data_IF_831359264970
#
_entry.id   IF_831359264970
#
_cell.length_a   1.000
_cell.length_b   1.000
_cell.length_c   1.000
_cell.angle_alpha   90.00
_cell.angle_beta   90.00
_cell.angle_gamma   90.00
#
_symmetry.space_group_name_H-M   'P 1'
#
loop_
_entity.id
_entity.type
_entity.pdbx_description
1 polymer ?
#
# COMPACT_ATOMS: atom_id res chain seq x y z
N UNK A 1 0.36 21.89 30.70
CA UNK A 1 -0.18 20.16 30.40
C UNK A 1 0.91 19.31 30.67
N UNK A 2 1.59 18.89 31.97
CA UNK A 2 2.41 18.07 31.59
C UNK A 2 2.35 16.95 30.81
N UNK A 3 3.17 16.58 29.94
CA UNK A 3 3.19 15.21 29.08
C UNK A 3 3.14 14.04 30.27
N UNK A 4 2.47 12.71 30.03
CA UNK A 4 2.77 11.54 30.66
C UNK A 4 4.11 11.48 30.16
N UNK A 5 4.68 10.29 31.26
CA UNK A 5 5.98 9.69 31.14
C UNK A 5 5.76 8.96 29.65
N UNK A 6 4.92 8.16 29.19
CA UNK A 6 4.83 7.76 28.33
C UNK A 6 4.73 8.15 27.27
N UNK A 7 4.32 9.37 26.77
CA UNK A 7 4.45 10.25 25.26
C UNK A 7 5.60 10.92 25.40
N UNK A 8 6.65 10.84 26.68
CA UNK A 8 7.99 11.72 26.37
C UNK A 8 8.72 10.57 25.31
N UNK A 9 8.82 9.12 26.22
CA UNK A 9 9.37 7.68 25.70
C UNK A 9 9.02 8.18 23.74
N UNK A 10 7.75 8.01 23.68
CA UNK A 10 7.32 7.67 22.52
C UNK A 10 7.81 9.53 21.54
N UNK A 11 7.61 9.85 22.31
CA UNK A 11 8.12 11.36 20.96
C UNK A 11 9.33 11.31 20.96
N UNK A 12 10.64 10.92 22.20
CA UNK A 12 11.79 10.81 21.35
C UNK A 12 12.29 9.34 20.53
N UNK A 13 11.20 8.59 20.75
CA UNK A 13 11.38 7.22 19.73
C UNK A 13 11.31 8.10 18.49
N UNK A 14 10.08 8.99 17.85
CA UNK A 14 9.54 9.40 16.66
C UNK A 14 10.99 10.33 16.58
N UNK A 15 11.29 10.96 17.34
CA UNK A 15 12.44 11.95 17.11
C UNK A 15 13.37 10.74 16.38
N UNK A 16 13.98 10.44 16.83
CA UNK A 16 14.57 8.86 16.27
C UNK A 16 14.91 8.49 15.29
N UNK A 17 13.81 8.13 15.22
CA UNK A 17 13.28 7.61 13.52
C UNK A 17 13.00 8.86 12.63
N UNK A 18 12.74 10.04 12.72
CA UNK A 18 12.86 11.31 11.74
C UNK A 18 14.37 11.51 11.84
N UNK A 19 15.24 11.62 12.62
CA UNK A 19 16.95 11.78 12.45
C UNK A 19 17.28 10.76 11.29
N UNK A 20 16.64 9.53 10.65
CA UNK A 20 17.23 9.24 9.59
C UNK A 20 16.69 9.04 8.36
N UNK A 21 15.86 9.97 8.08
CA UNK A 21 15.92 11.17 7.39
C UNK A 21 17.17 11.53 6.34
N UNK A 22 17.53 10.81 5.20
CA UNK A 22 18.43 11.40 3.98
C UNK A 22 18.22 12.53 3.06
N UNK A 23 18.90 13.21 3.12
CA UNK A 23 19.27 13.90 2.70
C UNK A 23 18.89 14.24 1.17
N UNK A 24 19.35 12.96 0.48
CA UNK A 24 18.76 12.61 -0.95
C UNK A 24 18.31 11.41 -0.97
N UNK A 25 17.49 11.03 -2.39
CA UNK A 25 17.11 9.68 -2.38
C UNK A 25 17.91 8.86 -1.77
N UNK A 26 18.17 7.56 -1.36
CA UNK A 26 19.46 6.53 -1.37
C UNK A 26 18.49 5.02 -1.91
N UNK A 27 18.45 5.20 -3.64
CA UNK A 27 18.04 3.70 -4.38
C UNK A 27 18.70 2.42 -3.44
N UNK A 28 17.94 1.93 -3.23
CA UNK A 28 18.57 0.12 -3.57
C UNK A 28 17.82 -0.61 -2.54
N UNK A 29 17.66 -1.90 -2.50
CA UNK A 29 16.87 -3.06 -1.64
C UNK A 29 17.98 -3.41 -0.60
N UNK A 30 19.81 -3.56 -0.81
CA UNK A 30 20.26 -4.31 -0.14
C UNK A 30 20.03 -3.85 1.56
N UNK A 31 20.23 -2.58 2.03
CA UNK A 31 19.69 -2.33 3.42
C UNK A 31 18.48 -3.15 4.18
N UNK A 32 17.37 -2.82 3.58
CA UNK A 32 16.42 -3.44 3.80
C UNK A 32 16.20 -4.90 3.97
N UNK A 33 17.03 -5.78 2.64
CA UNK A 33 17.54 -6.86 2.80
C UNK A 33 17.99 -7.38 3.73
N UNK A 34 19.12 -6.96 3.99
CA UNK A 34 19.93 -7.24 5.09
C UNK A 34 19.24 -6.96 6.60
N UNK A 35 18.37 -6.13 6.82
CA UNK A 35 17.75 -5.63 8.26
C UNK A 35 16.99 -6.55 8.65
N UNK A 36 15.88 -7.16 6.69
CA UNK A 36 15.12 -8.28 7.24
C UNK A 36 15.71 -9.47 7.25
N UNK A 37 16.49 -9.84 7.01
CA UNK A 37 17.15 -11.08 6.77
C UNK A 37 17.32 -11.65 8.51
N UNK A 38 18.13 -10.30 8.85
CA UNK A 38 18.02 -10.25 10.44
C UNK A 38 16.87 -10.67 11.30
N UNK A 39 15.77 -10.03 11.00
CA UNK A 39 14.31 -9.97 11.96
C UNK A 39 14.14 -11.64 11.42
N UNK A 40 14.36 -12.30 10.85
CA UNK A 40 14.10 -13.83 10.00
C UNK A 40 12.52 -13.65 8.92
N UNK A 41 13.37 -12.48 8.14
CA UNK A 41 12.25 -12.35 7.08
C UNK A 41 10.72 -12.13 7.35
N UNK A 42 10.51 -11.24 8.22
CA UNK A 42 9.22 -10.71 8.62
C UNK A 42 7.79 -10.55 7.31
N UNK A 43 7.94 -9.86 6.64
CA UNK A 43 7.54 -9.82 5.56
C UNK A 43 7.49 -11.05 4.79
N UNK A 44 7.32 -12.28 5.06
CA UNK A 44 7.34 -13.36 4.11
C UNK A 44 6.31 -14.26 5.12
N UNK A 45 5.59 -13.77 6.00
CA UNK A 45 4.88 -14.56 6.85
C UNK A 45 3.45 -14.31 6.66
N UNK A 46 3.04 -13.25 5.25
CA UNK A 46 1.72 -12.86 5.46
C UNK A 46 1.82 -12.58 3.46
N UNK A 47 1.31 -13.08 2.90
CA UNK A 47 0.69 -12.37 1.43
C UNK A 47 0.38 -10.84 1.74
N UNK A 48 0.62 -10.37 0.40
CA UNK A 48 0.09 -9.19 0.31
C UNK A 48 -0.22 -8.30 -1.23
N UNK A 49 -1.48 -7.29 -1.07
CA UNK A 49 -1.60 -6.31 -1.75
C UNK A 49 -0.85 -5.61 -1.87
N UNK A 50 0.23 -5.36 -2.86
CA UNK A 50 1.07 -4.12 -3.03
C UNK A 50 0.49 -3.35 -4.19
N UNK A 51 1.03 -1.93 -3.64
CA UNK A 51 -0.12 -0.87 -4.16
C UNK A 51 0.93 0.09 -4.78
N UNK A 52 1.38 -0.02 -5.93
CA UNK A 52 1.84 1.62 -6.79
C UNK A 52 1.12 2.32 -7.40
N UNK A 53 1.54 3.68 -7.61
CA UNK A 53 0.94 4.55 -8.97
C UNK A 53 1.37 5.85 -9.01
N UNK A 54 0.94 6.74 -9.42
CA UNK A 54 1.58 8.16 -9.11
C UNK A 54 0.55 8.84 -8.09
N UNK A 55 -1.17 8.78 -8.96
CA UNK A 55 -1.94 9.17 -7.48
C UNK A 55 -2.78 7.71 -7.61
N UNK A 56 -3.51 8.37 -6.40
CA UNK A 56 -4.69 7.09 -5.75
C UNK A 56 -4.31 5.91 -4.96
N UNK A 57 -2.84 5.85 -4.89
CA UNK A 57 -2.12 4.60 -4.04
C UNK A 57 -2.98 4.69 -2.39
N UNK A 58 -2.78 5.82 -2.07
CA UNK A 58 -3.26 5.85 -0.42
C UNK A 58 -5.07 5.38 -0.38
N UNK A 59 -5.80 5.78 -1.71
CA UNK A 59 -7.05 5.29 -1.42
C UNK A 59 -6.81 4.19 -1.99
N UNK A 60 -6.99 3.90 -2.83
CA UNK A 60 -6.67 2.32 -3.22
C UNK A 60 -6.32 1.50 -2.20
N UNK A 61 -5.11 1.59 -1.37
CA UNK A 61 -4.78 0.67 0.24
C UNK A 61 -5.76 0.92 0.90
N UNK A 62 -6.96 1.86 1.19
CA UNK A 62 -7.50 2.25 2.03
C UNK A 62 -8.66 1.62 1.85
N UNK A 63 -9.19 1.66 0.68
CA UNK A 63 -10.49 0.77 0.01
C UNK A 63 -10.37 -0.91 0.21
N UNK A 64 -8.88 -1.35 -0.15
CA UNK A 64 -8.66 -2.77 -0.21
C UNK A 64 -8.85 -3.27 1.86
N UNK A 65 -8.16 -2.25 1.98
CA UNK A 65 -8.64 -2.43 3.32
C UNK A 65 -9.37 -2.80 4.18
N UNK A 66 -10.27 -1.95 3.85
CA UNK A 66 -12.21 -1.74 4.30
C UNK A 66 -12.91 -2.85 3.97
N UNK A 67 -12.89 -3.46 2.50
CA UNK A 67 -13.31 -4.63 1.92
C UNK A 67 -12.83 -5.89 2.53
N UNK A 68 -11.38 -6.03 3.12
CA UNK A 68 -10.91 -7.25 3.21
C UNK A 68 -11.07 -7.28 4.81
N UNK A 69 -11.31 -6.32 5.59
CA UNK A 69 -11.56 -6.68 6.85
C UNK A 69 -13.32 -6.82 6.66
N UNK A 70 -14.34 -6.20 5.85
CA UNK A 70 -15.25 -6.54 6.56
C UNK A 70 -15.80 -8.04 5.69
N UNK A 71 -14.83 -8.67 4.49
CA UNK A 71 -14.82 -10.41 4.46
C UNK A 71 -14.17 -10.93 5.64
N UNK A 72 -13.71 -10.36 6.66
CA UNK A 72 -13.38 -10.92 8.12
C UNK A 72 -11.45 -11.14 7.88
N UNK A 73 -10.83 -10.79 7.11
CA UNK A 73 -9.48 -10.91 7.54
C UNK A 73 -8.82 -10.06 7.76
N UNK A 74 -8.05 -10.59 9.14
CA UNK A 74 -6.93 -9.42 10.07
C UNK A 74 -6.19 -9.06 9.21
N UNK A 75 -5.99 -7.32 8.46
CA UNK A 75 -5.59 -6.42 7.68
C UNK A 75 -4.13 -6.03 8.45
N UNK A 76 -3.16 -5.95 8.25
CA UNK A 76 -1.76 -5.08 8.08
C UNK A 76 -1.70 -4.37 6.89
N UNK A 77 -2.19 -3.02 7.27
CA UNK A 77 -1.94 -1.80 6.12
C UNK A 77 -1.07 -1.07 6.51
N UNK A 78 0.22 -0.74 5.28
CA UNK A 78 1.22 0.10 5.36
C UNK A 78 1.18 1.45 4.63
N UNK A 79 0.85 2.69 4.82
CA UNK A 79 0.37 4.34 3.64
C UNK A 79 1.36 5.16 4.09
N UNK A 80 1.47 5.83 3.46
CA UNK A 80 2.28 7.17 3.13
C UNK A 80 1.47 8.57 2.46
N UNK A 81 1.57 9.60 3.18
CA UNK A 81 2.63 9.82 4.09
C UNK A 81 1.13 9.60 5.20
N UNK A 82 1.75 10.36 6.30
CA UNK A 82 0.70 10.34 7.40
C UNK A 82 0.41 11.81 7.82
N UNK A 83 -0.63 12.77 8.55
CA UNK A 83 -1.24 13.29 8.28
C UNK A 83 -0.53 14.33 10.03
N UNK A 84 -0.86 13.51 11.00
CA UNK A 84 -0.64 14.00 12.57
C UNK A 84 0.52 13.12 13.29
N UNK A 85 -0.04 11.92 13.17
CA UNK A 85 0.80 10.70 13.52
C UNK A 85 1.73 9.85 13.05
N UNK A 86 3.15 9.63 12.84
CA UNK A 86 3.54 8.60 12.28
C UNK A 86 2.80 6.98 12.28
N UNK A 87 2.39 6.63 13.62
CA UNK A 87 1.30 5.63 13.78
C UNK A 87 0.48 5.41 12.51
N UNK A 88 -0.29 6.03 12.05
CA UNK A 88 -1.08 6.44 10.89
C UNK A 88 -0.71 5.58 9.83
N UNK A 89 0.15 5.45 9.05
CA UNK A 89 1.45 4.65 8.04
C UNK A 89 1.09 3.35 8.56
N UNK A 90 1.25 2.83 9.70
CA UNK A 90 1.00 0.94 10.11
C UNK A 90 -0.30 1.01 11.02
N UNK A 91 -1.30 0.35 10.56
CA UNK A 91 -2.33 -0.04 11.07
C UNK A 91 -2.55 -1.45 10.86
N UNK A 92 -2.98 -2.48 11.78
CA UNK A 92 -3.26 -3.40 12.13
C UNK A 92 -4.88 -3.67 12.63
N UNK A 93 -5.74 -4.15 11.72
CA UNK A 93 -7.26 -4.39 12.24
C UNK A 93 -8.18 -3.02 11.88
N UNK A 94 -7.45 -2.37 11.14
CA UNK A 94 -8.17 -1.00 11.04
C UNK A 94 -7.59 0.26 11.84
N UNK A 95 -6.72 -0.56 12.79
CA UNK A 95 -6.28 0.80 14.02
C UNK A 95 -4.85 0.92 13.97
N UNK A 96 -4.22 2.28 14.07
CA UNK A 96 -2.87 2.79 14.27
C UNK A 96 -1.81 1.67 15.51
N UNK A 97 -1.10 1.38 15.35
CA UNK A 97 -0.53 0.80 16.33
C UNK A 97 -0.45 1.64 17.63
N UNK A 98 -0.48 0.99 18.80
CA UNK A 98 -0.28 1.41 19.83
C UNK A 98 0.93 2.13 20.36
N UNK A 99 0.82 3.16 20.89
CA UNK A 99 2.53 3.98 20.91
C UNK A 99 3.43 3.18 21.65
N UNK A 100 2.94 2.10 22.55
CA UNK A 100 3.50 1.19 23.24
C UNK A 100 4.45 -0.27 22.67
N UNK A 101 3.32 -0.67 21.28
CA UNK A 101 3.77 -1.62 20.84
C UNK A 101 5.15 -0.82 19.64
N UNK A 102 4.75 0.26 18.81
CA UNK A 102 5.34 0.71 18.17
C UNK A 102 6.72 1.32 18.71
N UNK A 103 6.82 1.81 19.72
CA UNK A 103 8.30 2.33 20.88
C UNK A 103 9.06 0.75 21.07
N UNK A 104 8.53 -0.24 22.01
CA UNK A 104 8.64 -1.93 22.02
C UNK A 104 9.15 -2.36 20.39
N UNK A 105 8.76 -2.37 19.65
CA UNK A 105 9.27 -2.94 18.21
C UNK A 105 10.60 -2.02 17.78
N UNK A 106 10.18 -0.74 17.73
CA UNK A 106 11.68 -0.44 17.64
C UNK A 106 12.58 -0.27 18.04
N UNK A 107 12.96 -0.37 18.85
CA UNK A 107 13.76 -0.22 20.05
C UNK A 107 13.87 -2.08 19.86
N UNK A 108 13.39 -2.80 19.58
CA UNK A 108 13.79 -4.30 19.50
C UNK A 108 14.31 -4.66 17.60
N UNK A 109 14.29 -3.27 17.36
CA UNK A 109 14.53 -3.06 15.55
C UNK A 109 16.03 -2.23 15.85
N UNK A 110 16.19 -1.56 16.72
CA UNK A 110 17.09 -1.18 17.12
C UNK A 110 18.71 -1.28 16.96
N UNK A 111 19.25 -2.66 17.86
CA UNK A 111 20.71 -3.65 17.43
C UNK A 111 20.66 -4.40 16.03
N UNK A 112 19.56 -4.56 15.44
CA UNK A 112 19.88 -5.16 13.71
C UNK A 112 20.03 -3.95 13.16
N UNK A 113 19.24 -2.78 13.32
CA UNK A 113 19.64 -1.81 12.42
C UNK A 113 20.92 -1.36 12.93
N UNK A 114 21.85 -1.05 13.58
CA UNK A 114 23.16 -1.06 14.00
C UNK A 114 24.37 -1.88 13.68
N UNK A 115 23.73 -2.97 13.75
CA UNK A 115 24.33 -4.00 13.04
C UNK A 115 24.73 -3.84 11.26
N UNK A 116 23.27 -4.01 10.95
CA UNK A 116 23.58 -3.54 9.59
C UNK A 116 24.20 -2.32 9.08
N UNK A 117 24.00 -1.35 9.54
CA UNK A 117 25.01 -0.12 9.46
C UNK A 117 26.25 -0.22 9.99
N UNK A 118 26.74 -1.06 10.76
CA UNK A 118 28.31 -1.51 10.99
C UNK A 118 28.89 -2.57 9.57
N UNK A 119 27.73 -3.32 9.46
CA UNK A 119 28.04 -4.09 8.13
C UNK A 119 28.74 -3.38 6.71
N UNK A 120 27.47 -2.24 6.42
CA UNK A 120 27.87 -2.01 5.22
C UNK A 120 28.27 -0.59 4.59
N UNK A 121 28.24 -0.27 6.30
CA UNK A 121 28.62 1.42 6.18
C UNK A 121 28.09 2.51 5.63
N UNK A 122 26.40 2.16 5.39
CA UNK A 122 25.31 2.89 5.30
C UNK A 122 24.53 3.20 6.37
N UNK A 123 23.76 3.86 6.50
CA UNK A 123 22.62 4.67 7.38
C UNK A 123 21.65 3.42 6.82
N UNK A 124 20.54 3.06 8.07
CA UNK A 124 19.40 2.51 7.66
C UNK A 124 18.34 3.46 7.66
N UNK A 125 17.82 3.91 6.27
CA UNK A 125 17.10 5.24 6.25
C UNK A 125 15.81 4.99 6.90
N UNK A 126 15.18 6.45 7.17
CA UNK A 126 13.57 6.70 8.05
C UNK A 126 12.49 5.96 7.01
N UNK A 127 12.53 5.90 6.02
CA UNK A 127 11.73 4.80 5.04
C UNK A 127 11.69 3.24 5.22
N UNK A 128 12.92 2.75 5.35
CA UNK A 128 13.53 1.47 5.17
C UNK A 128 13.00 0.98 6.71
N UNK A 129 13.72 1.82 7.88
CA UNK A 129 13.14 1.34 8.98
C UNK A 129 11.74 1.08 9.32
N UNK A 130 10.96 2.21 9.47
CA UNK A 130 9.78 2.42 8.80
C UNK A 130 9.00 0.85 8.24
N UNK A 131 9.36 0.68 7.18
CA UNK A 131 8.98 -0.18 6.95
C UNK A 131 9.35 -2.07 7.07
N UNK A 132 10.43 -1.82 7.47
CA UNK A 132 11.02 -2.72 8.54
C UNK A 132 10.08 -3.02 9.64
N UNK A 133 9.76 -1.97 10.63
CA UNK A 133 8.82 -2.02 11.95
C UNK A 133 7.41 -2.46 11.45
N UNK A 134 6.46 -2.26 10.12
CA UNK A 134 5.92 -2.30 9.44
C UNK A 134 5.51 -3.46 9.34
N UNK A 135 6.37 -4.81 8.56
CA UNK A 135 6.33 -6.00 8.56
C UNK A 135 6.67 -6.46 9.84
N UNK A 136 7.52 -5.81 10.86
CA UNK A 136 7.43 -7.01 12.25
C UNK A 136 6.30 -6.48 12.98
N UNK A 137 4.71 -5.46 12.71
CA UNK A 137 4.20 -5.62 13.57
C UNK A 137 3.10 -6.72 12.98
N UNK A 138 3.31 -6.70 11.25
CA UNK A 138 2.05 -7.51 10.42
C UNK A 138 2.10 -9.20 11.25
N UNK A 139 3.77 -9.24 10.80
CA UNK A 139 4.36 -10.79 10.93
C UNK A 139 3.71 -11.18 12.38
N UNK A 140 4.15 -10.10 13.62
CA UNK A 140 3.68 -10.24 15.35
C UNK A 140 2.10 -10.25 15.44
N UNK A 141 1.72 -9.79 14.52
CA UNK A 141 -0.22 -9.80 15.09
C UNK A 141 -0.61 -11.04 14.21
N UNK A 142 0.12 -11.59 13.51
CA UNK A 142 -0.58 -13.01 12.30
C UNK A 142 -1.30 -12.59 11.45
N UNK A 143 -1.43 -11.17 10.90
CA UNK A 143 -2.47 -10.44 9.97
C UNK A 143 -2.21 -11.56 8.51
N UNK A 144 -4.18 -11.82 7.94
CA UNK A 144 -4.07 -12.61 6.77
C UNK A 144 -3.47 -12.41 5.71
N UNK A 145 -3.52 -10.45 5.52
CA UNK A 145 -2.93 -9.84 4.27
C UNK A 145 -2.52 -8.75 4.72
N UNK A 146 -1.28 -8.58 3.78
CA UNK A 146 -0.67 -6.77 4.07
C UNK A 146 -1.24 -5.86 2.78
N UNK A 147 -1.23 -5.31 3.20
CA UNK A 147 -1.90 -3.97 2.13
C UNK A 147 -0.81 -2.86 2.16
N UNK A 148 0.28 -3.08 1.22
CA UNK A 148 1.04 -2.32 1.11
C UNK A 148 1.49 -1.16 -0.20
N UNK A 149 1.29 0.21 0.71
CA UNK A 149 1.76 0.99 -0.50
C UNK A 149 3.04 1.07 -0.61
N UNK A 150 3.82 1.47 -2.03
CA UNK A 150 5.36 1.63 -2.33
C UNK A 150 4.89 3.15 -1.98
N UNK A 151 6.32 3.34 -1.40
CA UNK A 151 6.60 5.22 -1.15
C UNK A 151 7.01 5.87 -2.34
N UNK A 152 7.33 5.23 -2.94
CA UNK A 152 8.38 6.05 -4.31
C UNK A 152 8.52 5.03 -5.46
N UNK A 153 8.16 5.10 -6.82
CA UNK A 153 8.36 4.26 -7.41
C UNK A 153 7.97 2.93 -7.73
N UNK A 154 8.57 1.59 -7.16
CA UNK A 154 8.36 0.50 -6.97
C UNK A 154 9.54 -0.31 -6.79
N UNK A 155 10.44 -0.93 -8.15
CA UNK A 155 11.60 -1.42 -8.26
C UNK A 155 12.62 -0.94 -6.98
N UNK A 156 13.09 -0.37 -6.64
CA UNK A 156 14.41 -0.25 -5.39
C UNK A 156 13.40 0.48 -4.03
N UNK A 157 11.76 0.45 -3.79
CA UNK A 157 11.31 0.79 -2.51
C UNK A 157 11.75 0.04 -1.58
N UNK A 158 11.60 0.13 -0.63
CA UNK A 158 12.13 -0.63 0.71
C UNK A 158 10.66 -1.84 0.83
N UNK A 159 9.60 -1.64 0.38
CA UNK A 159 8.79 -2.15 0.40
C UNK A 159 8.55 -3.45 -0.74
N UNK A 160 9.65 -3.09 -1.64
CA UNK A 160 9.54 -4.32 -2.32
C UNK A 160 9.99 -6.00 -2.08
N UNK A 161 10.52 -6.06 -0.94
CA UNK A 161 10.21 -7.43 -0.33
C UNK A 161 8.89 -8.02 -0.07
N UNK A 162 7.83 -7.86 0.01
CA UNK A 162 6.41 -8.09 0.56
C UNK A 162 6.53 -9.14 -0.54
N UNK A 163 5.63 -10.45 -0.10
CA UNK A 163 4.84 -11.21 -1.02
C UNK A 163 3.77 -10.72 -2.11
N UNK A 164 3.97 -10.13 -2.87
CA UNK A 164 3.17 -8.98 -3.71
C UNK A 164 2.05 -10.11 -4.61
N UNK A 165 1.51 -10.85 -4.19
CA UNK A 165 0.31 -11.64 -4.53
C UNK A 165 -0.32 -10.94 -5.81
N UNK A 166 -0.62 -9.40 -5.26
CA UNK A 166 -1.49 -8.76 -5.92
C UNK A 166 -0.64 -7.56 -6.19
N UNK A 167 -0.66 -7.07 -7.30
CA UNK A 167 0.07 -5.75 -7.54
C UNK A 167 -0.47 -5.04 -8.22
N UNK A 168 -0.88 -4.00 -7.46
CA UNK A 168 -1.86 -3.07 -8.07
C UNK A 168 -1.24 -1.99 -8.72
N UNK A 169 -0.97 -1.21 -10.01
CA UNK A 169 -0.85 -0.40 -10.41
C UNK A 169 -1.75 0.90 -10.93
N UNK A 170 -2.03 1.58 -9.84
CA UNK A 170 -3.25 3.13 -10.12
C UNK A 170 -2.31 4.17 -11.53
N UNK A 171 -2.82 4.84 -11.65
CA UNK A 171 -2.44 5.62 -12.85
C UNK A 171 -1.36 6.00 -12.55
N UNK A 172 -0.06 5.59 -13.59
CA UNK A 172 1.52 6.24 -14.05
C UNK A 172 1.16 7.48 -14.98
N UNK A 173 1.95 8.20 -14.31
CA UNK A 173 1.90 9.65 -14.94
C UNK A 173 3.43 10.11 -14.83
N UNK A 174 4.30 11.27 -15.31
CA UNK A 174 5.48 11.85 -15.17
C UNK A 174 4.77 12.59 -13.45
N UNK A 175 5.56 11.91 -12.77
CA UNK A 175 5.43 12.68 -11.24
C UNK A 175 7.09 11.82 -10.96
N UNK A 176 7.73 12.82 -10.05
CA UNK A 176 9.31 12.50 -9.50
C UNK A 176 9.98 12.38 -10.48
N UNK A 177 10.68 13.43 -10.78
CA UNK A 177 12.14 13.41 -11.83
C UNK A 177 12.91 12.04 -11.66
N UNK A 178 13.17 11.71 -10.29
CA UNK A 178 14.42 10.90 -9.96
C UNK A 178 14.01 9.13 -10.21
N UNK A 179 12.19 9.42 -10.73
CA UNK A 179 11.84 7.79 -11.31
C UNK A 179 12.01 7.82 -12.93
N UNK A 180 12.39 9.05 -13.50
CA UNK A 180 12.46 8.68 -15.42
C UNK A 180 11.70 10.09 -16.00
N UNK A 181 12.20 10.41 -17.27
CA UNK A 181 11.95 12.09 -17.84
C UNK A 181 10.66 10.99 -18.62
N UNK A 182 10.71 10.19 -18.69
CA UNK A 182 9.67 9.66 -19.17
C UNK A 182 8.09 8.56 -18.83
N UNK A 183 7.27 8.80 -19.14
CA UNK A 183 5.96 7.60 -18.63
C UNK A 183 6.18 6.13 -18.94
N UNK A 184 7.07 5.76 -19.80
CA UNK A 184 8.08 4.61 -20.05
C UNK A 184 8.79 4.37 -18.63
N UNK A 185 9.87 5.17 -18.41
CA UNK A 185 10.72 4.79 -17.97
C UNK A 185 10.07 4.80 -16.04
N UNK A 186 8.58 5.66 -16.02
CA UNK A 186 8.14 6.15 -14.64
C UNK A 186 7.61 4.30 -14.20
N UNK A 187 6.91 4.07 -15.67
CA UNK A 187 6.00 2.67 -15.77
C UNK A 187 7.13 1.62 -15.22
N UNK A 188 8.62 1.72 -15.71
CA UNK A 188 9.75 0.24 -15.49
C UNK A 188 9.77 0.63 -14.25
N UNK A 189 9.60 1.84 -13.26
CA UNK A 189 10.18 1.85 -11.90
C UNK A 189 9.23 1.09 -11.26
N UNK A 190 7.67 1.23 -11.59
CA UNK A 190 6.77 1.10 -10.87
C UNK A 190 6.34 -0.22 -11.01
N UNK A 191 6.14 -0.84 -12.20
CA UNK A 191 6.20 -2.51 -12.79
C UNK A 191 7.47 -3.24 -12.15
N UNK A 192 8.61 -2.87 -11.50
CA UNK A 192 9.54 -3.39 -10.62
C UNK A 192 8.73 -4.40 -9.38
N UNK A 193 7.68 -4.13 -9.04
CA UNK A 193 6.54 -4.73 -7.51
C UNK A 193 5.89 -6.11 -8.41
N UNK A 194 6.19 -5.90 -9.68
CA UNK A 194 5.16 -7.33 -10.57
C UNK A 194 6.30 -8.65 -9.58
N UNK A 195 5.75 -9.67 -9.24
CA UNK A 195 6.32 -10.46 -8.53
C UNK A 195 5.66 -11.96 -9.56
N UNK A 196 6.58 -12.85 -9.68
CA UNK A 196 6.62 -14.24 -10.37
C UNK A 196 5.03 -14.52 -9.80
N UNK A 197 4.42 -14.81 -11.10
CA UNK A 197 2.59 -15.75 -11.62
C UNK A 197 1.86 -14.71 -9.98
N UNK A 198 2.18 -13.69 -10.03
CA UNK A 198 1.09 -12.49 -9.69
C UNK A 198 -0.17 -12.22 -9.89
N UNK A 199 -1.25 -11.73 -9.49
CA UNK A 199 -2.46 -10.99 -10.15
C UNK A 199 -1.90 -9.34 -10.51
N UNK A 200 -1.52 -9.21 -11.61
CA UNK A 200 -2.01 -7.40 -11.69
C UNK A 200 -3.08 -6.85 -12.13
N UNK A 201 -3.28 -5.74 -11.12
CA UNK A 201 -4.70 -5.30 -11.17
C UNK A 201 -3.43 -3.25 -11.70
N UNK A 202 -3.90 -3.65 -12.97
CA UNK A 202 -3.83 -2.01 -13.90
C UNK A 202 -4.94 -0.80 -14.17
N UNK A 203 -4.89 0.14 -13.23
CA UNK A 203 -5.87 1.49 -14.16
C UNK A 203 -5.92 1.48 -15.57
N UNK A 204 -6.54 2.27 -15.84
CA UNK A 204 -5.79 2.59 -17.15
C UNK A 204 -5.15 3.39 -17.45
N UNK A 205 -3.94 3.16 -18.58
CA UNK A 205 -2.79 3.43 -18.42
C UNK A 205 -2.24 4.01 -20.55
N UNK A 206 -1.63 5.05 -20.09
CA UNK A 206 -0.96 5.54 -21.43
C UNK A 206 -0.27 3.81 -22.16
N UNK A 207 -0.58 4.20 -23.77
CA UNK A 207 0.34 3.54 -24.37
C UNK A 207 1.50 2.75 -23.77
N UNK A 208 2.15 3.95 -23.81
CA UNK A 208 3.73 3.78 -23.46
C UNK A 208 3.29 2.94 -21.90
N UNK A 209 3.15 3.36 -20.96
CA UNK A 209 3.35 2.78 -19.64
C UNK A 209 2.81 1.31 -19.68
N UNK A 210 1.12 0.93 -20.72
CA UNK A 210 0.67 -0.18 -20.72
C UNK A 210 1.80 -1.32 -21.68
N UNK A 211 2.72 -1.17 -22.21
CA UNK A 211 3.31 -1.87 -22.91
C UNK A 211 4.78 -2.25 -22.18
N UNK A 212 5.10 -1.86 -21.44
CA UNK A 212 6.33 -1.65 -20.47
C UNK A 212 5.63 -2.66 -19.52
N UNK A 213 4.28 -2.33 -18.71
CA UNK A 213 3.75 -3.00 -17.54
C UNK A 213 3.13 -4.69 -17.88
N UNK A 214 2.95 -5.23 -19.32
CA UNK A 214 2.85 -5.69 -20.21
C UNK A 214 4.20 -7.12 -20.16
N UNK A 215 5.13 -5.85 -20.70
CA UNK A 215 6.31 -6.88 -20.83
C UNK A 215 6.27 -7.27 -19.45
N UNK A 216 6.64 -6.64 -18.19
CA UNK A 216 7.16 -7.10 -17.34
C UNK A 216 6.33 -8.09 -16.67
N UNK A 217 4.78 -7.93 -16.69
CA UNK A 217 3.83 -9.55 -16.09
C UNK A 217 4.41 -10.55 -16.83
N UNK A 218 4.56 -10.77 -18.70
CA UNK A 218 4.91 -11.62 -19.16
C UNK A 218 6.10 -12.06 -18.54
N UNK A 219 7.58 -11.48 -18.23
CA UNK A 219 8.50 -12.04 -18.02
C UNK A 219 8.59 -12.44 -16.62
N UNK A 220 7.38 -12.26 -15.78
CA UNK A 220 6.97 -12.66 -14.54
C UNK A 220 5.98 -14.00 -14.61
N UNK A 221 5.66 -14.74 -15.65
CA UNK A 221 4.23 -15.27 -16.09
C UNK A 221 3.13 -14.43 -15.06
N UNK A 222 2.72 -13.26 -14.97
CA UNK A 222 1.72 -12.70 -14.45
C UNK A 222 0.67 -12.60 -14.72
N UNK A 223 -0.58 -12.91 -14.63
CA UNK A 223 -1.69 -12.69 -15.10
C UNK A 223 -2.31 -10.69 -14.93
N UNK A 224 -2.90 -10.66 -16.00
CA UNK A 224 -3.23 -9.01 -15.80
C UNK A 224 -4.61 -8.80 -16.57
N UNK A 225 -5.23 -8.36 -15.19
CA UNK A 225 -6.60 -7.38 -14.90
C UNK A 225 -6.35 -5.71 -15.45
N UNK A 226 -7.03 -5.43 -16.98
CA UNK A 226 -7.05 -4.02 -17.23
C UNK A 226 -8.16 -3.24 -16.73
N UNK A 227 -8.35 -2.25 -16.80
CA UNK A 227 -9.27 -1.54 -16.28
C UNK A 227 -10.22 -1.28 -18.03
N UNK A 228 -11.51 -1.13 -17.59
CA UNK A 228 -12.19 -0.87 -19.00
C UNK A 228 -12.41 -2.13 -19.86
N UNK A 229 -11.56 -3.67 -19.63
CA UNK A 229 -11.79 -4.51 -19.82
C UNK A 229 -11.78 -5.53 -19.50
N UNK A 230 -11.45 -6.31 -18.56
CA UNK A 230 -11.03 -7.10 -17.35
C UNK A 230 -11.88 -7.17 -16.03
N UNK A 231 -12.00 -5.50 -15.73
CA UNK A 231 -12.80 -4.86 -15.04
C UNK A 231 -13.35 -3.15 -15.32
N UNK A 232 -14.03 -2.63 -14.27
CA UNK A 232 -13.97 -1.11 -14.05
C UNK A 232 -15.20 -0.74 -13.68
N UNK A 233 -15.97 0.38 -14.03
CA UNK A 233 -16.86 1.06 -13.94
C UNK A 233 -18.39 0.55 -14.62
N UNK A 234 -19.62 0.36 -14.08
CA UNK A 234 -20.38 -0.01 -15.07
C UNK A 234 -21.58 1.76 -14.81
N UNK A 235 -21.41 2.30 -14.07
CA UNK A 235 -22.05 3.37 -13.24
C UNK A 235 -21.72 4.12 -12.17
N UNK A 236 -21.72 5.51 -12.53
CA UNK A 236 -21.36 6.42 -11.53
C UNK A 236 -22.22 7.52 -11.01
N UNK A 237 -22.83 7.73 -10.18
CA UNK A 237 -23.51 8.71 -9.68
C UNK A 237 -23.10 9.44 -8.69
N UNK A 238 -22.73 10.73 -8.83
CA UNK A 238 -22.73 11.55 -7.81
C UNK A 238 -23.67 11.66 -6.70
N UNK A 239 -23.63 11.77 -5.33
CA UNK A 239 -24.23 11.93 -4.54
C UNK A 239 -23.66 13.28 -3.20
N UNK A 240 -24.43 13.83 -2.46
CA UNK A 240 -23.84 14.91 -1.56
C UNK A 240 -22.86 14.49 -0.77
N UNK A 241 -22.92 13.00 -0.19
CA UNK A 241 -22.22 12.95 1.00
C UNK A 241 -20.89 11.83 0.00
N UNK A 242 -20.61 11.53 -1.45
CA UNK A 242 -19.95 10.80 -2.15
C UNK A 242 -20.17 10.32 -3.45
N UNK A 243 -20.34 9.36 -3.77
CA UNK A 243 -20.90 8.84 -5.17
C UNK A 243 -21.24 7.17 -4.86
N UNK A 244 -22.22 6.40 -5.38
CA UNK A 244 -23.02 5.28 -6.15
C UNK A 244 -22.30 4.97 -7.38
N UNK A 245 -21.72 3.89 -7.18
CA UNK A 245 -21.02 3.14 -7.82
C UNK A 245 -21.33 1.74 -7.91
N UNK A 246 -21.59 1.56 -9.99
CA UNK A 246 -21.97 -0.32 -10.12
C UNK A 246 -20.37 -0.48 -10.43
N UNK A 247 -19.94 -1.44 -9.84
CA UNK A 247 -18.31 -2.01 -9.91
C UNK A 247 -18.49 -2.98 -10.65
N UNK A 248 -17.27 -3.73 -11.46
CA UNK A 248 -17.62 -4.69 -12.13
C UNK A 248 -15.78 -5.45 -12.49
N UNK A 249 -15.63 -6.97 -12.05
CA UNK A 249 -13.90 -8.00 -12.14
C UNK A 249 -14.53 -8.76 -12.48
N UNK A 250 -13.89 -9.19 -14.03
CA UNK A 250 -14.06 -10.26 -14.74
C UNK A 250 -15.66 -10.78 -14.84
N UNK A 251 -16.37 -12.16 -15.24
CA UNK A 251 -16.90 -12.56 -15.17
C UNK A 251 -18.10 -12.96 -14.06
N UNK A 252 -19.23 -12.06 -13.28
CA UNK A 252 -20.01 -12.94 -12.55
C UNK A 252 -19.69 -11.72 -11.20
N UNK A 253 -18.73 -11.15 -11.30
CA UNK A 253 -18.56 -10.35 -9.89
C UNK A 253 -18.85 -8.79 -10.47
N UNK A 254 -20.02 -7.89 -9.81
CA UNK A 254 -20.67 -7.09 -9.84
C UNK A 254 -20.94 -6.68 -8.77
N UNK A 255 -20.75 -5.35 -8.16
CA UNK A 255 -21.23 -4.87 -6.61
C UNK A 255 -21.33 -3.16 -6.77
N UNK A 256 -22.66 -3.23 -6.41
CA UNK A 256 -23.40 -1.91 -6.18
C UNK A 256 -23.29 -1.02 -4.61
N UNK A 257 -22.34 -0.17 -4.68
CA UNK A 257 -21.89 0.41 -3.66
C UNK A 257 -21.62 2.01 -3.49
N UNK A 258 -21.71 2.09 -2.20
CA UNK A 258 -21.84 3.93 -2.21
C UNK A 258 -19.99 3.95 -1.58
N UNK A 259 -19.65 5.04 -1.98
CA UNK A 259 -18.29 5.26 -1.68
C UNK A 259 -18.76 7.08 -1.22
N UNK A 260 -18.15 6.95 0.43
CA UNK A 260 -18.28 8.04 0.92
C UNK A 260 -16.98 9.43 0.52
N UNK A 261 -16.58 9.35 -0.66
CA UNK A 261 -15.71 10.61 -1.33
C UNK A 261 -15.90 10.49 -2.65
N UNK A 262 -15.34 11.84 -2.85
CA UNK A 262 -15.86 12.49 -4.28
C UNK A 262 -14.66 12.49 -5.29
N UNK A 263 -14.62 12.91 -6.33
CA UNK A 263 -14.32 12.84 -7.70
C UNK A 263 -14.41 11.20 -8.46
N UNK A 264 -14.07 11.65 -9.74
CA UNK A 264 -14.27 10.89 -10.87
C UNK A 264 -13.03 9.70 -10.85
N UNK A 265 -12.05 10.69 -10.37
CA UNK A 265 -10.62 9.62 -9.93
C UNK A 265 -10.84 8.35 -8.76
N UNK A 266 -11.83 8.77 -7.83
CA UNK A 266 -11.89 8.10 -6.74
C UNK A 266 -12.58 6.80 -6.91
N UNK A 267 -13.95 6.67 -7.87
CA UNK A 267 -14.69 5.66 -8.66
C UNK A 267 -13.69 4.68 -9.60
N UNK A 268 -12.77 5.25 -9.93
CA UNK A 268 -11.67 4.96 -10.77
C UNK A 268 -10.08 3.83 -10.04
N UNK A 269 -10.37 4.55 -8.76
CA UNK A 269 -9.75 3.62 -7.91
C UNK A 269 -10.58 2.78 -7.25
N UNK A 270 -11.80 3.05 -6.82
CA UNK A 270 -12.37 1.90 -6.50
C UNK A 270 -12.66 0.76 -7.18
N UNK A 271 -12.84 0.74 -8.67
CA UNK A 271 -12.64 0.09 -9.28
C UNK A 271 -11.40 -1.03 -9.46
N UNK A 272 -10.00 -0.20 -9.26
CA UNK A 272 -9.04 -0.90 -9.23
C UNK A 272 -8.67 -1.55 -7.77
N UNK A 273 -9.70 -1.02 -6.23
CA UNK A 273 -9.59 -1.95 -5.00
C UNK A 273 -10.58 -3.14 -5.03
N UNK A 274 -11.03 -2.64 -5.72
CA UNK A 274 -12.82 -4.10 -6.28
C UNK A 274 -11.98 -5.13 -6.70
N UNK A 275 -11.03 -5.20 -8.05
CA UNK A 275 -10.62 -5.81 -9.05
C UNK A 275 -9.39 -6.46 -7.97
N UNK A 276 -8.74 -5.25 -7.15
CA UNK A 276 -7.41 -6.26 -6.25
C UNK A 276 -7.93 -7.17 -5.41
N UNK A 277 -9.49 -7.01 -4.56
CA UNK A 277 -9.85 -7.67 -3.75
C UNK A 277 -10.35 -8.91 -4.24
N UNK A 278 -11.00 -8.88 -5.15
CA UNK A 278 -11.26 -10.52 -6.17
C UNK A 278 -10.44 -10.94 -6.58
N UNK A 279 -9.44 -10.76 -7.19
CA UNK A 279 -8.09 -11.56 -7.63
C UNK A 279 -7.64 -12.06 -6.17
N UNK A 280 -7.15 -11.20 -4.64
CA UNK A 280 -6.90 -11.68 -3.84
C UNK A 280 -7.59 -12.97 -3.14
N UNK A 281 -8.94 -12.81 -2.83
CA UNK A 281 -9.96 -13.45 -2.20
C UNK A 281 -11.06 -13.30 -3.01
N UNK A 282 -11.15 -14.43 -4.31
CA UNK A 282 -12.15 -14.70 -5.59
C UNK A 282 -13.89 -14.96 -4.57
N UNK A 283 -14.11 -15.54 -3.45
CA UNK A 283 -15.24 -15.49 -2.81
C UNK A 283 -15.78 -13.74 -2.72
N UNK A 284 -14.87 -12.77 -2.40
CA UNK A 284 -15.66 -11.49 -2.05
C UNK A 284 -16.54 -10.98 -3.60
N UNK A 285 -16.26 -11.54 -5.01
CA UNK A 285 -17.22 -11.51 -6.37
C UNK A 285 -18.66 -11.78 -6.08
N UNK A 286 -18.91 -12.52 -4.80
CA UNK A 286 -20.36 -13.22 -4.15
C UNK A 286 -20.74 -12.59 -2.78
N UNK A 287 -20.12 -11.35 -2.19
CA UNK A 287 -20.06 -11.25 -1.20
C UNK A 287 -20.08 -9.59 -1.01
N UNK A 288 -21.66 -9.52 -1.73
CA UNK A 288 -22.18 -7.83 -2.08
C UNK A 288 -22.36 -6.86 -0.75
N UNK A 289 -22.50 -7.69 0.67
CA UNK A 289 -22.44 -7.00 1.78
C UNK A 289 -21.20 -6.98 2.24
N UNK A 290 -20.06 -7.62 2.00
CA UNK A 290 -18.84 -7.28 2.96
C UNK A 290 -18.39 -6.26 1.91
N UNK A 291 -18.33 -6.16 0.47
CA UNK A 291 -17.66 -5.35 -0.12
C UNK A 291 -18.65 -3.97 -0.38
N UNK A 292 -19.85 -3.75 0.00
CA UNK A 292 -20.83 -2.54 0.42
C UNK A 292 -20.15 -2.01 1.88
N UNK A 293 -20.35 -2.69 2.44
CA UNK A 293 -19.73 -2.26 3.84
C UNK A 293 -18.29 -1.46 3.81
N UNK A 294 -17.04 -2.45 3.17
CA UNK A 294 -15.78 -2.00 2.93
C UNK A 294 -15.76 -0.54 2.31
N UNK A 295 -16.60 -0.38 1.58
CA UNK A 295 -16.29 0.76 0.68
C UNK A 295 -17.48 1.90 1.24
N UNK A 296 -18.58 1.91 2.08
CA UNK A 296 -18.83 2.50 2.97
C UNK A 296 -17.86 3.13 3.95
N UNK A 297 -17.21 2.14 4.78
CA UNK A 297 -15.88 2.31 5.72
C UNK A 297 -15.23 2.97 4.80
N UNK A 298 -14.95 3.44 3.77
CA UNK A 298 -13.78 4.26 3.11
C UNK A 298 -13.09 5.16 3.77
N UNK A 299 -12.08 6.10 4.01
CA UNK A 299 -11.94 7.40 4.27
C UNK A 299 -10.68 8.04 3.56
N UNK A 300 -10.74 9.18 3.25
CA UNK A 300 -9.35 9.39 2.71
C UNK A 300 -8.96 11.20 3.30
N UNK A 301 -8.91 10.88 4.78
CA UNK A 301 -8.21 12.35 5.48
C UNK A 301 -7.75 12.89 4.39
N UNK A 302 -7.56 14.38 4.30
CA UNK A 302 -7.04 15.09 4.05
C UNK A 302 -7.20 15.27 2.06
N UNK A 303 -8.03 15.09 1.68
CA UNK A 303 -8.41 14.92 0.34
C UNK A 303 -9.58 14.98 0.09
N UNK A 304 -10.36 16.08 -0.05
CA UNK A 304 -11.72 16.64 -0.27
C UNK A 304 -12.61 16.07 0.71
N UNK A 305 -11.84 16.59 2.03
CA UNK A 305 -12.65 15.96 3.10
C UNK A 305 -13.65 17.35 3.35
N UNK A 306 -15.02 17.13 3.49
CA UNK A 306 -15.89 18.22 4.17
C UNK A 306 -15.60 18.11 5.11
N UNK A 307 -15.13 19.25 6.13
CA UNK A 307 -15.21 19.55 7.75
C UNK A 307 -17.08 20.40 8.04
N UNK A 308 -17.79 19.61 8.53
CA UNK A 308 -18.50 19.66 9.28
C UNK A 308 -18.85 20.50 10.37
#
# INVERSE_FOLDING_TARGET
>A
MTSQPGDAVYEAAVGALFARRPEVMLPGLDRIRALSARLGDPQRAYPAVHITGTNGKTSIARMVTGVLEALGLLTGTYTSPHLHDVRERIRVGGRPVSPTAFVGRLDALAPHIAAVEAERGEMVTFFETLTALASACFAGAGVDVGVVEVGMGGRWDATNLVDGRVAVLGRVGLDHAELGSTVAEVAAEKAGIIKDGAAVVSAVQEPAAARVIARAAAAHGASILWEGRDFGLRSRRPTPDGQDLVLWAGEGAEATVHLPLHGAHQAANAACAFAAVVAHVPRAARDAEAVRTGFAAARSPGRLELFH
#
